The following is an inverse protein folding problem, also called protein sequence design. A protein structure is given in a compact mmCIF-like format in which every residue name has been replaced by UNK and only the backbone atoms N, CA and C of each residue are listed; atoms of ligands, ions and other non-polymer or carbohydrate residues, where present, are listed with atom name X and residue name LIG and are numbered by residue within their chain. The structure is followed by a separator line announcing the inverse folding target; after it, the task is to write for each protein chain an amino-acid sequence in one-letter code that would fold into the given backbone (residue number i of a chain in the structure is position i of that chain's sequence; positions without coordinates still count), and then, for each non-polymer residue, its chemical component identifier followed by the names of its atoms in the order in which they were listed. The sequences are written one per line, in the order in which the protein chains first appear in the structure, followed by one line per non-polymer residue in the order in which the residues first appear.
data_IF_679244753778
#
_entry.id   IF_679244753778
#
_cell.length_a   1.000
_cell.length_b   1.000
_cell.length_c   1.000
_cell.angle_alpha   90.00
_cell.angle_beta   90.00
_cell.angle_gamma   90.00
#
_symmetry.space_group_name_H-M   'P 1'
#
loop_
_entity.id
_entity.type
_entity.pdbx_description
1 polymer ?
#
# COMPACT_ATOMS: atom_id res chain seq x y z
N UNK A 1 -0.13 16.76 -20.88
CA UNK A 1 -0.96 17.28 -21.39
C UNK A 1 -2.18 16.34 -21.81
N UNK A 2 -3.79 16.68 -22.06
CA UNK A 2 -4.53 15.93 -22.38
C UNK A 2 -4.57 14.94 -23.66
N UNK A 3 -3.76 15.18 -24.69
CA UNK A 3 -3.39 14.48 -25.74
C UNK A 3 -2.57 13.38 -25.42
N UNK A 4 -1.68 12.99 -24.24
CA UNK A 4 -0.73 12.25 -23.92
C UNK A 4 -1.45 11.05 -23.82
N UNK A 5 -0.72 9.85 -24.70
CA UNK A 5 -0.94 8.66 -24.67
C UNK A 5 -0.92 7.75 -23.29
N UNK A 6 0.08 8.53 -22.35
CA UNK A 6 -0.47 8.47 -20.78
C UNK A 6 -1.11 8.87 -19.99
N UNK A 7 -1.95 9.96 -20.59
CA UNK A 7 -2.83 10.81 -19.86
C UNK A 7 -3.51 9.77 -18.78
N UNK A 8 -3.88 8.62 -19.07
CA UNK A 8 -5.08 7.55 -18.27
C UNK A 8 -4.29 6.69 -17.52
N UNK A 9 -3.08 6.92 -17.30
CA UNK A 9 -1.89 6.33 -16.80
C UNK A 9 -2.09 6.70 -14.92
N UNK A 10 -2.48 7.94 -14.94
CA UNK A 10 -3.01 9.10 -13.96
C UNK A 10 -4.17 9.37 -13.25
N UNK A 11 -4.49 9.35 -12.60
CA UNK A 11 -5.99 9.75 -11.74
C UNK A 11 -6.08 11.31 -12.05
N UNK A 12 -7.28 11.58 -13.15
CA UNK A 12 -7.92 12.99 -13.21
C UNK A 12 -8.77 13.65 -13.12
N UNK A 13 -9.59 14.44 -12.67
CA UNK A 13 -10.85 14.98 -12.16
C UNK A 13 -11.09 16.03 -12.97
N UNK A 14 -12.52 16.97 -13.24
CA UNK A 14 -12.66 17.98 -13.31
C UNK A 14 -12.90 18.47 -11.78
N UNK A 15 -12.60 20.22 -12.05
CA UNK A 15 -13.16 20.41 -10.93
C UNK A 15 -15.34 20.78 -10.41
N UNK A 16 -15.12 20.34 -9.54
CA UNK A 16 -16.69 20.75 -8.97
C UNK A 16 -16.59 21.95 -7.85
N UNK A 17 -17.65 22.80 -8.52
CA UNK A 17 -17.85 24.07 -8.39
C UNK A 17 -16.44 24.92 -8.16
N UNK A 18 -15.80 24.40 -9.07
CA UNK A 18 -14.66 25.61 -9.34
C UNK A 18 -13.40 25.19 -8.10
N UNK A 19 -13.46 23.98 -7.28
CA UNK A 19 -13.12 23.43 -6.50
C UNK A 19 -12.72 21.93 -6.36
N UNK A 20 -11.69 21.51 -6.05
CA UNK A 20 -11.23 20.27 -5.52
C UNK A 20 -12.22 19.23 -5.59
N UNK A 21 -12.14 18.10 -6.29
CA UNK A 21 -13.32 16.75 -6.16
C UNK A 21 -14.00 16.50 -5.57
N UNK A 22 -13.34 16.27 -4.20
CA UNK A 22 -13.17 15.84 -3.10
C UNK A 22 -12.36 16.61 -1.67
N UNK A 23 -12.38 15.84 -0.42
CA UNK A 23 -12.13 16.11 0.61
C UNK A 23 -10.76 15.20 1.00
N UNK A 24 -10.46 14.71 -0.07
CA UNK A 24 -9.64 13.40 0.41
C UNK A 24 -7.96 14.55 0.69
N UNK A 25 -7.25 13.34 1.82
CA UNK A 25 -6.11 14.15 2.45
C UNK A 25 -4.92 13.40 1.90
N UNK A 26 -3.60 14.10 1.42
CA UNK A 26 -2.54 13.91 1.17
C UNK A 26 -1.95 12.95 2.78
N UNK A 27 -0.94 11.71 2.73
CA UNK A 27 -0.12 11.09 3.74
C UNK A 27 0.70 12.52 4.18
N UNK A 28 1.12 13.42 3.59
CA UNK A 28 1.97 14.29 3.68
C UNK A 28 1.62 15.59 4.13
N UNK A 29 0.24 15.48 4.55
CA UNK A 29 -0.84 16.61 4.75
C UNK A 29 -1.09 17.27 3.82
N UNK A 30 -2.41 17.86 4.10
CA UNK A 30 -3.52 19.37 2.91
C UNK A 30 -4.15 18.33 1.85
N UNK A 31 -4.28 19.05 0.91
CA UNK A 31 -5.09 18.06 -0.34
C UNK A 31 -4.38 16.86 -0.95
N UNK A 32 -5.00 15.72 -1.02
CA UNK A 32 -4.92 14.90 -2.02
C UNK A 32 -4.79 15.20 -3.74
N UNK A 33 -5.38 16.26 -3.79
CA UNK A 33 -5.41 16.86 -5.58
C UNK A 33 -4.95 18.28 -5.75
N UNK A 34 -3.95 18.04 -6.71
CA UNK A 34 -3.01 19.46 -6.85
C UNK A 34 -3.94 19.62 -8.41
N UNK A 35 -4.37 20.85 -8.73
CA UNK A 35 -4.63 21.68 -9.81
C UNK A 35 -3.51 21.60 -10.57
N UNK A 36 -4.29 21.30 -11.99
CA UNK A 36 -3.25 21.36 -13.22
C UNK A 36 -3.49 22.58 -14.08
N UNK A 37 -2.83 23.68 -14.45
CA UNK A 37 -3.53 25.04 -15.14
C UNK A 37 -3.40 24.47 -16.48
N UNK A 38 -2.31 23.56 -16.86
CA UNK A 38 -2.40 23.26 -18.14
C UNK A 38 -3.67 22.33 -18.49
N UNK A 39 -4.52 21.89 -18.22
CA UNK A 39 -4.92 20.80 -18.68
C UNK A 39 -6.74 21.17 -17.45
N UNK A 40 -6.88 22.23 -16.92
CA UNK A 40 -7.79 22.48 -15.93
C UNK A 40 -8.14 21.52 -15.25
N UNK A 41 -7.78 20.91 -14.74
CA UNK A 41 -8.37 19.54 -14.24
C UNK A 41 -7.05 19.21 -12.67
N UNK A 42 -7.90 18.64 -11.77
CA UNK A 42 -6.95 18.13 -10.74
C UNK A 42 -6.55 16.65 -10.99
N UNK A 43 -5.34 16.50 -10.68
CA UNK A 43 -4.27 15.11 -10.47
C UNK A 43 -4.20 14.58 -8.83
N UNK A 44 -4.55 13.17 -8.62
CA UNK A 44 -4.21 12.48 -7.39
C UNK A 44 -3.13 13.00 -7.14
N UNK A 45 -2.84 12.43 -5.96
CA UNK A 45 -1.48 12.45 -4.99
C UNK A 45 -1.55 12.42 -3.85
N UNK A 46 -1.78 10.81 -3.17
CA UNK A 46 -1.64 10.27 -1.88
C UNK A 46 -0.15 10.49 -1.13
N UNK A 47 0.80 10.84 -1.52
CA UNK A 47 2.63 11.29 -1.29
C UNK A 47 2.50 12.36 -1.37
N UNK A 48 3.81 12.91 -2.23
CA UNK A 48 4.13 14.36 -2.94
C UNK A 48 3.43 15.01 -4.06
N UNK A 49 3.45 15.61 -4.18
CA UNK A 49 2.86 16.36 -5.36
C UNK A 49 3.40 16.30 -6.79
N UNK A 50 4.67 15.91 -6.35
CA UNK A 50 5.58 15.54 -7.86
C UNK A 50 5.58 13.73 -7.42
N UNK A 51 4.65 13.23 -7.12
CA UNK A 51 4.34 11.88 -7.05
C UNK A 51 2.87 11.30 -7.27
N UNK A 52 2.53 11.75 -8.69
CA UNK A 52 0.93 11.37 -8.86
C UNK A 52 0.86 9.89 -8.78
N UNK A 53 -0.43 9.49 -8.51
CA UNK A 53 -0.81 8.47 -8.08
C UNK A 53 -0.87 7.72 -9.70
N UNK A 54 -0.72 6.41 -9.44
CA UNK A 54 -1.07 5.26 -11.12
C UNK A 54 -2.60 5.06 -10.94
N UNK A 55 -2.99 5.06 -11.95
CA UNK A 55 -4.71 4.55 -12.01
C UNK A 55 -4.41 3.19 -11.74
N UNK A 56 -4.56 2.26 -11.33
CA UNK A 56 -4.39 0.83 -11.51
C UNK A 56 -5.97 0.59 -11.86
N UNK A 57 -7.15 1.21 -12.02
CA UNK A 57 -8.13 0.59 -12.88
C UNK A 57 -7.59 0.29 -14.65
N UNK A 58 -6.88 1.56 -14.97
CA UNK A 58 -6.11 1.23 -16.15
C UNK A 58 -5.18 0.14 -16.78
N UNK A 59 -5.85 -0.98 -17.05
CA UNK A 59 -5.22 -2.46 -17.53
C UNK A 59 -3.75 -2.01 -18.59
N UNK A 60 -3.35 -0.95 -18.69
CA UNK A 60 -2.34 -0.94 -19.22
C UNK A 60 -1.29 -0.55 -18.62
N UNK A 61 -1.65 0.73 -17.64
CA UNK A 61 -0.73 0.66 -16.21
C UNK A 61 -0.53 -0.80 -15.24
N UNK A 62 -1.10 -1.49 -15.86
CA UNK A 62 -1.19 -2.46 -14.41
C UNK A 62 0.34 -3.53 -15.61
N UNK A 63 -0.05 -3.86 -16.92
CA UNK A 63 0.56 -4.53 -17.67
C UNK A 63 1.97 -3.68 -17.87
N UNK A 64 1.96 -2.57 -17.61
CA UNK A 64 3.78 -1.93 -17.46
C UNK A 64 4.53 -2.44 -16.57
N UNK A 65 3.42 -2.37 -15.36
CA UNK A 65 4.50 -3.05 -13.67
C UNK A 65 4.78 -4.15 -13.43
N UNK A 66 3.92 -5.29 -14.90
CA UNK A 66 4.43 -6.44 -14.39
C UNK A 66 5.31 -6.66 -15.16
N UNK A 67 5.17 -5.91 -16.24
CA UNK A 67 6.55 -5.93 -17.85
C UNK A 67 8.12 -5.29 -16.71
N UNK A 68 7.83 -4.59 -16.13
CA UNK A 68 8.90 -3.69 -14.86
C UNK A 68 9.55 -4.74 -14.16
N UNK A 69 8.04 -5.82 -13.49
CA UNK A 69 8.49 -6.64 -12.33
C UNK A 69 9.19 -8.03 -12.86
N UNK A 70 8.99 -8.13 -13.97
CA UNK A 70 9.12 -9.23 -14.93
C UNK A 70 10.82 -9.45 -15.49
N UNK A 71 10.80 -8.18 -15.84
CA UNK A 71 12.03 -7.78 -16.54
C UNK A 71 12.89 -8.20 -15.46
N UNK A 72 12.65 -7.62 -13.68
CA UNK A 72 13.79 -8.04 -13.01
C UNK A 72 13.80 -9.22 -12.39
N UNK A 73 12.69 -9.55 -12.63
CA UNK A 73 12.57 -11.36 -12.14
C UNK A 73 13.60 -12.39 -13.35
N UNK A 74 13.76 -11.63 -14.35
CA UNK A 74 14.48 -12.35 -15.55
C UNK A 74 16.00 -11.86 -15.46
N UNK A 75 16.43 -10.82 -14.26
CA UNK A 75 17.59 -10.33 -13.54
C UNK A 75 17.92 -11.30 -12.41
N UNK A 76 17.21 -12.26 -12.18
CA UNK A 76 17.48 -13.06 -11.08
C UNK A 76 17.30 -12.90 -9.54
N UNK A 77 16.31 -11.80 -9.40
CA UNK A 77 15.75 -11.18 -7.85
C UNK A 77 15.48 -11.80 -7.21
N UNK A 78 15.42 -12.21 -5.66
CA UNK A 78 15.14 -13.28 -4.91
C UNK A 78 13.18 -12.71 -4.37
N UNK A 79 12.69 -11.58 -4.56
CA UNK A 79 11.60 -11.00 -4.16
C UNK A 79 11.13 -9.89 -4.39
N UNK A 80 10.15 -9.06 -3.92
CA UNK A 80 9.72 -7.74 -4.23
C UNK A 80 9.26 -7.63 -2.72
N UNK A 81 9.50 -6.68 -2.80
CA UNK A 81 8.54 -5.21 -0.98
C UNK A 81 7.90 -4.50 -1.87
N UNK A 82 6.43 -4.48 -1.64
CA UNK A 82 5.70 -3.57 -2.10
C UNK A 82 5.39 -2.50 -1.40
N UNK A 83 5.67 -1.46 -1.83
CA UNK A 83 5.23 0.14 -0.87
C UNK A 83 4.42 0.08 -1.29
N UNK A 84 3.03 0.40 -0.07
CA UNK A 84 1.77 0.94 0.53
C UNK A 84 0.76 -0.19 -0.55
N UNK A 85 1.07 -0.85 -0.70
CA UNK A 85 0.15 -1.94 -1.65
C UNK A 85 -1.25 -2.29 -1.24
N UNK A 86 -1.36 -1.90 -0.48
CA UNK A 86 -3.12 -1.51 0.26
C UNK A 86 -3.72 -0.58 -0.52
N UNK A 87 -2.85 0.47 -1.36
CA UNK A 87 -3.46 1.45 -2.16
C UNK A 87 -3.92 1.22 -3.85
N UNK A 88 -3.06 0.37 -4.16
CA UNK A 88 -3.53 -0.09 -5.67
C UNK A 88 -5.12 0.14 -5.71
N UNK A 89 -5.90 -0.37 -5.20
CA UNK A 89 -7.46 -1.00 -4.98
C UNK A 89 -8.30 0.54 -4.66
N UNK A 90 -7.67 2.05 -4.86
CA UNK A 90 -8.03 2.82 -4.27
C UNK A 90 -9.32 2.91 -5.18
N UNK A 91 -10.38 3.64 -4.94
CA UNK A 91 -11.65 4.29 -5.41
C UNK A 91 -11.97 6.03 -4.94
N UNK A 92 -10.86 7.07 -5.37
CA UNK A 92 -11.07 8.36 -5.07
C UNK A 92 -12.60 8.78 -5.15
N UNK A 93 -13.25 8.48 -5.65
CA UNK A 93 -14.84 8.96 -6.18
C UNK A 93 -15.88 8.85 -4.85
N UNK A 94 -15.17 7.53 -4.01
CA UNK A 94 -15.66 7.00 -3.33
C UNK A 94 -15.03 7.72 -1.49
N UNK A 95 -14.19 8.09 -1.92
CA UNK A 95 -13.66 8.46 -0.12
C UNK A 95 -12.52 7.15 -0.01
N UNK A 96 -12.28 6.21 -1.03
CA UNK A 96 -11.58 5.07 -0.65
C UNK A 96 -10.18 5.15 -1.20
N UNK A 97 -9.24 5.38 0.12
CA UNK A 97 -7.79 5.33 -0.50
C UNK A 97 -6.82 4.10 0.09
N UNK A 98 -7.40 2.84 0.21
CA UNK A 98 -7.21 2.11 0.65
C UNK A 98 -7.88 0.88 1.00
N UNK A 99 -7.23 -0.13 0.66
CA UNK A 99 -7.79 -1.87 0.78
C UNK A 99 -9.27 -1.45 0.24
N UNK A 100 -9.44 -1.14 -1.27
CA UNK A 100 -10.45 -0.81 -1.92
C UNK A 100 -10.87 -2.11 -2.59
N UNK A 101 -12.30 -2.17 -2.96
CA UNK A 101 -12.59 -3.64 -3.50
C UNK A 101 -12.30 -4.29 -4.84
N UNK A 102 -11.18 -3.77 -5.63
CA UNK A 102 -10.29 -4.52 -6.07
C UNK A 102 -9.21 -4.76 -6.20
N UNK A 103 -8.44 -4.15 -4.76
CA UNK A 103 -7.17 -4.85 -4.49
C UNK A 103 -6.82 -5.96 -4.48
N UNK A 104 -7.62 -7.36 -3.84
CA UNK A 104 -6.76 -8.63 -3.97
C UNK A 104 -7.09 -9.30 -5.72
N UNK A 105 -8.02 -8.47 -6.66
CA UNK A 105 -8.20 -8.93 -7.60
C UNK A 105 -7.01 -8.17 -8.51
N UNK A 106 -6.58 -7.29 -8.13
CA UNK A 106 -5.21 -7.00 -8.91
C UNK A 106 -4.06 -7.75 -8.30
N UNK A 107 -4.06 -7.61 -7.19
CA UNK A 107 -2.42 -8.23 -6.64
C UNK A 107 -2.51 -9.85 -6.66
N UNK A 108 -3.85 -10.86 -7.09
CA UNK A 108 -3.42 -12.02 -7.72
C UNK A 108 -3.70 -12.16 -9.23
N UNK A 109 -4.37 -11.13 -9.93
CA UNK A 109 -3.83 -10.54 -11.09
C UNK A 109 -1.92 -10.94 -11.58
N UNK A 110 -1.37 -9.57 -10.44
CA UNK A 110 -0.04 -9.58 -10.33
C UNK A 110 0.96 -11.00 -10.20
N UNK A 111 0.56 -11.34 -9.17
CA UNK A 111 1.10 -13.03 -8.70
C UNK A 111 0.92 -13.76 -10.17
N UNK A 112 -0.21 -13.93 -10.74
CA UNK A 112 -0.05 -14.99 -12.12
C UNK A 112 0.65 -14.19 -13.19
N UNK A 113 0.49 -12.82 -13.30
CA UNK A 113 1.32 -12.53 -14.31
C UNK A 113 2.62 -12.60 -14.37
N UNK A 114 3.39 -12.52 -13.13
CA UNK A 114 4.53 -11.93 -12.61
C UNK A 114 5.12 -13.40 -11.74
N UNK A 115 5.70 -12.93 -10.11
CA UNK A 115 6.14 -14.21 -8.94
C UNK A 115 5.45 -15.27 -9.40
N UNK A 116 4.13 -15.30 -9.35
CA UNK A 116 3.55 -16.78 -9.12
C UNK A 116 3.78 -17.89 -9.77
N UNK A 117 4.72 -18.03 -10.50
CA UNK A 117 5.28 -19.03 -11.18
C UNK A 117 6.85 -19.38 -10.58
N UNK A 118 7.31 -18.67 -9.25
CA UNK A 118 8.93 -18.33 -9.59
C UNK A 118 9.20 -18.42 -7.84
N UNK A 119 10.15 -19.27 -7.17
CA UNK A 119 10.57 -18.88 -5.90
C UNK A 119 10.64 -18.20 -5.49
N UNK A 120 10.21 -17.22 -5.22
CA UNK A 120 10.26 -15.76 -5.15
C UNK A 120 9.46 -15.36 -3.36
N UNK A 121 10.53 -14.31 -2.65
CA UNK A 121 9.35 -13.82 -1.53
C UNK A 121 8.78 -12.68 -1.84
N UNK A 122 7.78 -12.50 -1.30
CA UNK A 122 6.93 -11.58 -1.57
C UNK A 122 6.36 -10.55 -0.05
N UNK A 123 6.54 -9.33 0.45
CA UNK A 123 6.10 -8.72 0.85
C UNK A 123 4.94 -7.40 0.70
N UNK A 124 4.06 -6.95 1.35
CA UNK A 124 3.22 -6.03 1.49
C UNK A 124 3.63 -5.05 2.50
N UNK A 125 3.38 -3.77 2.01
CA UNK A 125 3.38 -3.02 3.14
C UNK A 125 1.81 -2.86 3.47
N UNK A 126 1.43 -2.64 4.74
CA UNK A 126 0.28 -2.64 4.66
C UNK A 126 -0.19 -2.07 6.34
N UNK A 127 -0.66 -0.94 6.44
CA UNK A 127 -0.36 0.40 7.72
C UNK A 127 -1.41 -0.45 8.43
N UNK A 128 -2.71 -0.22 8.05
CA UNK A 128 -4.16 -0.49 8.62
C UNK A 128 -4.52 -2.23 8.46
N UNK A 129 -3.33 -3.43 8.66
CA UNK A 129 -3.61 -4.67 8.44
C UNK A 129 -3.82 -5.16 9.66
N UNK A 130 -5.61 -6.27 10.17
CA UNK A 130 -5.51 -7.10 10.89
C UNK A 130 -4.95 -8.24 11.01
N UNK A 131 -5.43 -9.40 11.86
CA UNK A 131 -4.64 -10.71 11.13
C UNK A 131 -5.72 -11.44 10.20
N UNK A 132 -7.18 -10.84 10.49
CA UNK A 132 -7.95 -11.38 9.27
C UNK A 132 -7.54 -10.31 7.87
N UNK A 133 -7.40 -9.71 7.90
CA UNK A 133 -6.85 -9.10 6.62
C UNK A 133 -5.66 -9.63 6.17
N UNK A 134 -4.38 -9.67 6.94
CA UNK A 134 -3.93 -10.29 6.20
C UNK A 134 -3.86 -11.48 5.80
N UNK A 135 -4.60 -12.27 6.17
CA UNK A 135 -5.06 -13.65 5.28
C UNK A 135 -5.50 -13.36 4.03
N UNK A 136 -6.26 -12.38 3.98
CA UNK A 136 -6.41 -12.00 2.77
C UNK A 136 -5.29 -11.78 1.50
N UNK A 137 -4.14 -11.29 2.00
CA UNK A 137 -2.92 -10.95 0.96
C UNK A 137 -2.14 -12.41 1.28
N UNK A 138 -2.05 -12.83 2.18
CA UNK A 138 -1.25 -14.17 2.96
C UNK A 138 -1.54 -15.67 2.65
N UNK A 139 -2.69 -15.90 2.79
CA UNK A 139 -2.96 -17.30 2.65
C UNK A 139 -2.73 -18.00 1.47
N UNK A 140 -2.07 -19.32 1.22
CA UNK A 140 -0.95 -19.48 0.03
C UNK A 140 -2.77 -19.93 -0.96
N UNK A 141 -3.87 -20.58 -0.11
CA UNK A 141 -4.87 -20.67 -1.48
C UNK A 141 -5.27 -19.70 -2.44
N UNK A 142 -4.92 -18.04 -1.87
CA UNK A 142 -5.71 -17.23 -2.68
C UNK A 142 -4.47 -16.80 -3.96
N UNK A 143 -3.12 -17.34 -3.80
CA UNK A 143 -2.31 -17.22 -4.65
C UNK A 143 -2.25 -15.13 -4.89
N UNK A 144 -1.88 -14.95 -3.72
CA UNK A 144 -1.40 -13.02 -3.60
C UNK A 144 -0.05 -12.59 -3.51
N UNK A 145 0.35 -13.01 -2.18
CA UNK A 145 1.45 -12.05 -1.57
C UNK A 145 1.98 -13.37 -0.25
N UNK A 146 3.79 -13.49 -0.50
CA UNK A 146 4.07 -14.61 0.83
C UNK A 146 3.64 -14.13 2.27
N UNK A 147 3.81 -13.01 2.46
CA UNK A 147 3.49 -11.87 3.62
C UNK A 147 3.01 -10.50 3.85
N UNK A 148 3.12 -10.13 4.59
CA UNK A 148 2.42 -8.60 4.72
C UNK A 148 3.08 -7.74 6.03
N UNK A 149 4.03 -6.38 6.26
CA UNK A 149 4.29 -6.53 7.45
C UNK A 149 2.75 -5.84 8.05
N UNK A 150 3.10 -5.87 9.16
CA UNK A 150 1.63 -5.86 10.44
C UNK A 150 2.76 -4.10 11.14
N UNK A 151 1.87 -3.05 11.26
CA UNK A 151 2.18 -2.33 11.91
C UNK A 151 2.03 -2.18 14.01
N UNK A 152 1.18 -2.93 14.23
CA UNK A 152 0.37 -2.90 15.46
C UNK A 152 1.13 -2.69 16.45
N UNK A 153 2.21 -4.02 16.66
CA UNK A 153 3.56 -4.14 17.67
C UNK A 153 4.48 -3.04 17.17
N UNK A 154 4.69 -2.59 16.12
CA UNK A 154 5.55 -1.74 16.40
C UNK A 154 4.77 0.08 16.52
N UNK A 155 3.72 -0.01 16.68
CA UNK A 155 3.18 1.82 17.24
C UNK A 155 2.76 1.44 18.43
N UNK A 156 2.63 0.46 19.30
CA UNK A 156 2.13 0.28 20.73
C UNK A 156 2.51 1.21 21.58
N UNK A 157 3.98 1.89 21.18
CA UNK A 157 5.05 3.09 22.44
C UNK A 157 4.29 4.67 21.97
N UNK A 158 3.50 4.57 20.98
CA UNK A 158 3.34 6.04 20.49
C UNK A 158 1.73 6.11 21.37
N UNK A 159 1.51 7.74 21.22
CA UNK A 159 0.96 8.36 22.07
C UNK A 159 -0.35 8.73 20.86
N UNK A 160 -1.31 8.51 21.10
CA UNK A 160 -2.89 8.85 20.36
C UNK A 160 -2.68 10.37 20.05
N UNK A 161 -2.86 10.74 18.97
CA UNK A 161 -3.12 12.13 18.43
C UNK A 161 -1.45 12.56 18.41
N UNK A 162 -0.55 11.96 18.37
CA UNK A 162 0.95 13.05 18.66
C UNK A 162 1.24 12.18 17.17
N UNK A 163 2.41 13.13 16.70
CA UNK A 163 3.75 12.57 15.61
C UNK A 163 4.45 11.56 16.26
N UNK A 164 4.57 10.22 15.21
CA UNK A 164 5.06 9.15 15.22
C UNK A 164 6.80 9.03 16.50
N UNK A 165 6.92 10.76 16.42
CA UNK A 165 8.02 10.54 17.19
C UNK A 165 7.95 11.05 18.51
N UNK A 166 6.70 10.91 18.88
CA UNK A 166 6.47 10.97 20.66
C UNK A 166 6.01 9.95 21.05
N UNK A 167 6.82 9.43 21.76
CA UNK A 167 6.98 8.02 22.55
C UNK A 167 6.38 7.88 23.57
N UNK A 168 5.46 7.02 24.74
CA UNK A 168 5.13 6.68 25.70
C UNK A 168 5.99 5.19 25.96
N UNK A 169 6.38 5.06 27.44
CA UNK A 169 6.85 3.82 27.64
C UNK A 169 6.32 2.64 27.17
N UNK A 170 7.31 1.70 26.48
CA UNK A 170 6.38 0.54 25.83
C UNK A 170 5.45 -0.56 26.84
N UNK A 171 4.70 -0.85 26.51
CA UNK A 171 3.36 -1.95 27.03
C UNK A 171 3.89 -2.99 26.47
N UNK A 172 4.97 -3.87 27.52
CA UNK A 172 5.50 -5.19 27.04
C UNK A 172 4.69 -6.68 27.50
N UNK A 173 3.32 -5.82 28.04
CA UNK A 173 2.15 -7.16 28.00
C UNK A 173 1.66 -7.08 26.76
N UNK A 174 1.47 -5.64 26.30
CA UNK A 174 0.74 -5.48 25.24
C UNK A 174 1.54 -5.90 24.09
N UNK A 175 2.53 -5.63 23.83
CA UNK A 175 3.60 -6.31 22.78
C UNK A 175 3.60 -7.94 22.91
N UNK A 176 3.59 -8.69 23.75
CA UNK A 176 3.38 -9.82 24.00
C UNK A 176 2.23 -10.43 23.41
N UNK A 177 1.21 -9.52 24.02
CA UNK A 177 -0.13 -10.12 23.59
C UNK A 177 -0.08 -10.34 21.70
N UNK A 178 -0.19 -8.84 21.19
CA UNK A 178 -0.07 -8.47 19.71
C UNK A 178 0.98 -9.71 18.66
N UNK A 179 2.09 -9.67 19.37
CA UNK A 179 2.32 -10.57 19.08
C UNK A 179 2.36 -12.62 18.91
N UNK A 180 1.97 -12.47 19.83
CA UNK A 180 0.86 -14.02 20.14
C UNK A 180 -0.06 -13.92 19.01
N UNK A 181 -1.07 -13.30 19.02
CA UNK A 181 -1.95 -12.62 18.27
C UNK A 181 -2.03 -13.13 17.01
N UNK A 182 -0.49 -12.32 16.59
CA UNK A 182 -0.27 -12.32 14.55
C UNK A 182 0.09 -13.62 14.57
N UNK A 183 0.60 -14.24 15.68
CA UNK A 183 1.35 -15.67 15.37
C UNK A 183 -0.08 -17.11 15.54
N UNK A 184 -0.66 -16.60 16.26
CA UNK A 184 -2.04 -17.88 16.36
C UNK A 184 -2.73 -17.78 15.37
N UNK A 185 -3.38 -16.46 14.93
CA UNK A 185 -3.93 -15.95 13.52
C UNK A 185 -4.08 -16.17 12.17
N UNK A 186 -2.15 -16.14 12.32
CA UNK A 186 -1.78 -16.83 10.86
C UNK A 186 -1.49 -18.03 10.86
N UNK A 187 -1.60 -19.03 12.14
CA UNK A 187 -0.88 -20.37 11.65
C UNK A 187 -2.37 -21.05 11.04
N UNK A 188 -1.40 -21.86 10.00
CA UNK A 188 -1.72 -22.42 9.02
C UNK A 188 -2.26 -21.96 7.57
N UNK A 189 -2.56 -20.36 8.10
CA UNK A 189 -3.05 -19.20 7.17
C UNK A 189 -2.01 -18.05 6.34
N UNK A 190 -0.98 -18.20 6.83
CA UNK A 190 -0.09 -17.12 6.14
C UNK A 190 1.39 -17.17 6.77
N UNK A 191 1.97 -16.45 6.41
CA UNK A 191 3.62 -16.06 7.14
C UNK A 191 3.37 -14.79 7.81
N UNK A 192 4.03 -14.58 8.97
CA UNK A 192 3.59 -13.43 9.95
C UNK A 192 5.19 -12.84 9.61
N UNK A 193 5.28 -11.95 9.06
CA UNK A 193 6.79 -10.77 8.90
C UNK A 193 6.54 -10.14 10.31
N UNK A 194 7.43 -10.27 10.87
CA UNK A 194 7.78 -10.02 12.43
C UNK A 194 9.15 -8.81 12.24
N UNK A 195 8.93 -7.46 12.52
CA UNK A 195 10.47 -6.86 12.54
C UNK A 195 10.35 -5.67 13.63
N UNK A 196 11.34 -5.16 13.93
CA UNK A 196 11.10 -4.32 15.15
C UNK A 196 11.00 -2.95 14.35
N UNK A 197 11.41 -2.18 13.77
CA UNK A 197 11.13 -1.34 13.05
C UNK A 197 11.99 -1.35 11.39
N UNK A 198 12.05 -0.06 10.71
CA UNK A 198 11.67 0.32 9.50
C UNK A 198 12.25 1.72 9.30
N UNK A 199 12.37 1.90 7.76
CA UNK A 199 13.05 3.36 7.89
C UNK A 199 12.04 4.62 7.99
N UNK A 200 11.01 4.32 8.41
CA UNK A 200 10.11 4.88 8.83
C UNK A 200 9.25 5.15 10.50
N UNK A 201 9.99 4.24 10.99
CA UNK A 201 10.03 4.24 12.35
C UNK A 201 11.07 4.59 13.15
N UNK A 202 10.86 5.39 14.49
CA UNK A 202 12.18 5.01 15.50
C UNK A 202 12.76 3.74 15.56
N UNK A 203 14.00 4.16 15.86
CA UNK A 203 14.67 2.47 16.25
C UNK A 203 13.85 2.10 17.46
N UNK A 204 13.99 0.50 17.80
CA UNK A 204 13.60 0.48 18.64
C UNK A 204 14.22 -0.33 19.75
N UNK A 205 15.59 0.07 19.94
CA UNK A 205 16.56 0.52 20.64
C UNK A 205 17.22 1.56 20.39
N UNK A 206 17.24 2.30 21.07
CA UNK A 206 18.45 3.91 20.95
C UNK A 206 17.88 4.09 22.37
#
# INVERSE_FOLDING_TARGET
SKDSKYRDYYIWRDPIDGSEPNSLESCFGGSAWQYDEQSGQYYLHFFSQKQPDLNWENPEVREEVYDMMNFWIDKGIGGFRMDVIEMIGKQPDKMISSNGPKLHEYINEMNQKTFGNHDLLTVGETWGATPDIAKLYSDPERNELSMIFQFEATTLDQIDGKPKWFTKPLDVLGLKHVLSKWQTCLEDKGWNSLFWNNHDLPRAVS
#
